data_IF_486922353241
#
_entry.id   IF_486922353241
#
_cell.length_a   1.000
_cell.length_b   1.000
_cell.length_c   1.000
_cell.angle_alpha   90.00
_cell.angle_beta   90.00
_cell.angle_gamma   90.00
#
_symmetry.space_group_name_H-M   'P 1'
#
loop_
_entity.id
_entity.type
_entity.pdbx_description
1 polymer ?
#
# COMPACT_ATOMS: atom_id res chain seq x y z
N UNK A 1 -28.30 11.73 10.14
CA UNK A 1 -27.79 11.22 9.00
C UNK A 1 -28.07 9.94 8.19
N UNK A 2 -28.01 10.24 7.16
CA UNK A 2 -28.56 8.79 6.60
C UNK A 2 -28.47 7.56 6.41
N UNK A 3 -28.94 6.48 6.73
CA UNK A 3 -27.97 5.14 7.06
C UNK A 3 -27.49 4.63 5.95
N UNK A 4 -27.44 4.95 4.65
CA UNK A 4 -26.77 4.59 3.60
C UNK A 4 -25.72 5.63 3.37
N UNK A 5 -25.81 7.11 3.50
CA UNK A 5 -24.13 7.79 3.51
C UNK A 5 -23.47 7.35 4.45
N UNK A 6 -23.97 6.95 5.57
CA UNK A 6 -23.55 6.09 6.81
C UNK A 6 -22.28 5.01 6.62
N UNK A 7 -22.93 4.20 5.67
CA UNK A 7 -22.25 3.07 5.44
C UNK A 7 -20.92 3.33 3.94
N UNK A 8 -21.37 4.64 3.47
CA UNK A 8 -20.48 4.41 2.37
C UNK A 8 -19.24 5.02 3.06
N UNK A 9 -19.42 6.00 3.87
CA UNK A 9 -18.43 6.33 4.73
C UNK A 9 -17.77 5.45 5.82
N UNK A 10 -17.71 4.46 6.56
CA UNK A 10 -17.60 2.96 6.76
C UNK A 10 -16.96 2.43 6.05
N UNK A 11 -17.57 2.44 4.83
CA UNK A 11 -16.60 1.55 4.12
C UNK A 11 -15.93 1.58 3.38
N UNK A 12 -15.66 3.28 2.99
CA UNK A 12 -14.41 4.42 2.55
C UNK A 12 -13.22 4.14 3.73
N UNK A 13 -13.80 3.93 5.20
CA UNK A 13 -12.84 4.19 6.22
C UNK A 13 -12.28 2.58 6.06
N UNK A 14 -12.68 1.39 6.03
CA UNK A 14 -12.41 0.15 5.77
C UNK A 14 -11.23 -0.13 4.75
N UNK A 15 -11.82 0.45 3.50
CA UNK A 15 -10.85 0.75 2.51
C UNK A 15 -9.17 1.43 2.78
N UNK A 16 -9.67 2.70 3.38
CA UNK A 16 -8.23 2.97 3.55
C UNK A 16 -7.50 2.81 4.34
N UNK A 17 -8.39 1.86 5.97
CA UNK A 17 -7.38 1.50 6.65
C UNK A 17 -6.72 0.17 6.38
N UNK A 18 -7.27 -0.91 5.24
CA UNK A 18 -6.57 -2.08 4.83
C UNK A 18 -5.79 -1.41 3.59
N UNK A 19 -6.03 -0.16 3.13
CA UNK A 19 -4.57 0.18 2.38
C UNK A 19 -3.48 0.92 3.27
N UNK A 20 -3.63 1.60 4.44
CA UNK A 20 -2.53 1.81 5.27
C UNK A 20 -1.63 0.82 5.51
N UNK A 21 -2.67 -0.38 6.27
CA UNK A 21 -2.00 -1.81 6.53
C UNK A 21 -1.36 -2.66 5.35
N UNK A 22 -1.65 -2.41 3.87
CA UNK A 22 -0.88 -2.70 2.90
C UNK A 22 0.41 -2.24 2.93
N UNK A 23 0.84 -1.03 2.73
CA UNK A 23 1.51 -0.05 3.08
C UNK A 23 2.68 -0.53 3.94
N UNK A 24 2.44 -0.57 5.25
CA UNK A 24 2.83 -0.89 6.71
C UNK A 24 3.36 -2.47 5.70
N UNK A 25 2.89 -3.52 5.25
CA UNK A 25 3.41 -4.53 5.12
C UNK A 25 4.26 -4.93 4.04
N UNK A 26 4.10 -3.65 3.27
CA UNK A 26 5.65 -3.82 2.36
C UNK A 26 6.74 -3.55 2.89
N UNK A 27 7.05 -3.52 3.83
CA UNK A 27 8.44 -3.90 4.59
C UNK A 27 8.87 -5.41 4.36
N UNK A 28 8.39 -6.60 3.35
CA UNK A 28 8.89 -7.55 3.16
C UNK A 28 9.45 -7.40 1.88
N UNK A 29 8.59 -6.34 1.10
CA UNK A 29 9.18 -5.64 -0.08
C UNK A 29 10.29 -5.06 -0.46
N UNK A 30 10.24 -4.04 0.87
CA UNK A 30 11.61 -3.13 1.05
C UNK A 30 12.83 -4.03 1.33
N UNK A 31 12.63 -4.97 2.67
CA UNK A 31 13.72 -6.49 2.87
C UNK A 31 14.23 -6.95 1.72
N UNK A 32 13.15 -7.45 0.94
CA UNK A 32 13.42 -8.04 -0.49
C UNK A 32 14.60 -7.33 -1.11
N UNK A 33 14.28 -5.98 -1.56
CA UNK A 33 15.02 -5.40 -2.23
C UNK A 33 16.41 -5.00 -1.88
N UNK A 34 16.72 -5.16 -0.56
CA UNK A 34 18.21 -4.58 0.28
C UNK A 34 18.89 -6.36 0.17
N UNK A 35 18.31 -7.44 -0.40
CA UNK A 35 18.95 -8.78 -0.20
C UNK A 35 20.62 -8.68 -0.70
N UNK A 36 20.69 -8.36 -2.19
CA UNK A 36 22.24 -8.46 -1.98
C UNK A 36 22.94 -7.27 -1.56
N UNK A 37 22.61 -6.07 -1.56
CA UNK A 37 22.89 -4.83 -0.68
C UNK A 37 23.38 -5.10 0.72
N UNK A 38 22.84 -6.12 1.86
CA UNK A 38 23.08 -6.01 3.02
C UNK A 38 23.83 -7.68 3.26
N UNK A 39 23.15 -8.20 2.76
CA UNK A 39 23.40 -9.83 2.84
C UNK A 39 24.38 -10.34 2.31
N UNK A 40 26.60 -10.21 2.64
CA UNK A 40 27.40 -10.40 2.20
C UNK A 40 27.42 -12.14 2.02
N UNK A 41 26.92 -12.86 3.24
CA UNK A 41 27.21 -14.27 2.62
C UNK A 41 26.31 -15.06 2.28
N UNK A 42 26.51 -15.86 2.49
CA UNK A 42 24.94 -17.20 1.97
C UNK A 42 24.05 -17.06 3.29
N UNK A 43 25.02 -17.34 4.37
CA UNK A 43 23.77 -17.39 5.51
C UNK A 43 23.50 -15.92 5.98
N UNK A 44 24.10 -15.24 5.66
CA UNK A 44 23.46 -13.56 5.97
C UNK A 44 22.30 -13.81 4.87
N UNK A 45 22.03 -13.76 3.73
CA UNK A 45 20.84 -13.87 2.86
C UNK A 45 19.97 -14.94 3.25
N UNK A 46 20.20 -16.21 3.43
CA UNK A 46 19.16 -16.77 3.85
C UNK A 46 18.53 -16.37 5.37
N UNK A 47 19.20 -15.57 6.19
CA UNK A 47 18.75 -15.28 7.10
C UNK A 47 17.57 -14.20 6.75
N UNK A 48 18.12 -13.02 5.33
CA UNK A 48 17.41 -12.53 5.41
C UNK A 48 15.80 -12.97 5.10
N UNK A 49 15.91 -13.45 3.74
CA UNK A 49 14.81 -14.19 2.81
C UNK A 49 14.00 -15.04 4.15
N UNK A 50 14.46 -15.38 5.30
CA UNK A 50 13.95 -16.26 6.22
C UNK A 50 12.89 -15.40 7.10
N UNK A 51 13.64 -14.41 7.12
CA UNK A 51 12.79 -13.23 8.22
C UNK A 51 11.86 -12.69 7.23
N UNK A 52 11.95 -12.50 5.85
CA UNK A 52 10.25 -12.00 5.09
C UNK A 52 9.73 -12.79 4.76
N UNK A 53 10.16 -13.95 4.37
CA UNK A 53 9.76 -15.33 3.70
C UNK A 53 8.51 -15.40 4.87
N UNK A 54 8.77 -15.15 5.98
CA UNK A 54 7.52 -15.55 6.87
C UNK A 54 6.43 -14.96 6.88
N UNK A 55 6.56 -13.56 6.24
CA UNK A 55 5.54 -12.53 6.34
C UNK A 55 4.82 -12.54 4.93
N UNK A 56 5.68 -12.72 4.10
CA UNK A 56 4.96 -12.59 2.67
C UNK A 56 3.43 -12.76 2.29
N UNK A 57 3.18 -13.66 2.80
CA UNK A 57 1.67 -14.19 2.35
C UNK A 57 1.10 -13.00 3.02
N UNK A 58 1.01 -12.33 4.35
CA UNK A 58 0.26 -11.36 4.89
C UNK A 58 0.52 -9.86 4.20
N UNK A 59 1.54 -9.75 3.22
CA UNK A 59 1.50 -8.74 2.86
C UNK A 59 0.58 -8.69 0.92
N UNK A 60 0.82 -10.75 0.46
CA UNK A 60 -0.20 -10.71 -0.51
C UNK A 60 -1.91 -10.86 -0.33
N UNK A 61 -2.04 -11.41 0.96
CA UNK A 61 -3.07 -11.54 1.04
C UNK A 61 -3.75 -10.26 1.40
N UNK A 62 -3.34 -9.72 2.06
CA UNK A 62 -3.68 -7.84 2.69
C UNK A 62 -4.06 -7.20 1.26
N UNK A 63 -2.93 -7.28 0.06
CA UNK A 63 -3.24 -6.54 -1.24
C UNK A 63 -4.64 -7.56 -1.81
N UNK A 64 -4.99 -8.57 -1.68
CA UNK A 64 -5.95 -9.28 -2.62
C UNK A 64 -7.00 -8.82 -1.66
N UNK A 65 -7.23 -8.75 -0.34
CA UNK A 65 -8.18 -8.27 0.69
C UNK A 65 -8.66 -7.11 -0.18
N UNK A 66 -7.67 -5.91 0.22
CA UNK A 66 -7.64 -4.34 -0.53
C UNK A 66 -8.60 -4.03 -1.78
N UNK A 67 -8.01 -5.00 -2.70
CA UNK A 67 -9.29 -5.37 -4.02
C UNK A 67 -10.03 -5.66 -3.88
N UNK A 68 -10.38 -6.84 -2.77
CA UNK A 68 -11.70 -7.57 -2.60
C UNK A 68 -12.81 -6.64 -2.01
N UNK A 69 -12.11 -5.57 -1.09
CA UNK A 69 -13.15 -4.75 -0.18
C UNK A 69 -13.34 -3.77 -1.42
N UNK A 70 -12.64 -3.07 -1.88
CA UNK A 70 -13.38 -2.10 -2.90
C UNK A 70 -13.95 -3.34 -4.22
N UNK A 71 -14.23 -4.27 -4.75
CA UNK A 71 -14.98 -4.69 -5.42
C UNK A 71 -16.21 -4.82 -4.97
N UNK A 72 -16.71 -5.28 -3.53
CA UNK A 72 -17.41 -5.43 -2.70
C UNK A 72 -18.24 -4.06 -2.37
N UNK A 73 -17.56 -3.16 -2.59
CA UNK A 73 -17.70 -1.61 -1.93
C UNK A 73 -17.99 -0.72 -2.54
N UNK A 74 -16.69 -0.70 -3.77
CA UNK A 74 -16.95 0.14 -4.50
C UNK A 74 -16.62 -0.34 -5.85
N UNK A 75 -17.97 -0.83 -6.44
CA UNK A 75 -18.03 -1.84 -7.67
C UNK A 75 -17.29 -0.92 -8.99
N UNK A 76 -18.10 0.20 -9.12
CA UNK A 76 -17.52 1.36 -10.39
C UNK A 76 -16.28 1.43 -10.33
N UNK A 77 -15.61 1.57 -9.01
CA UNK A 77 -14.03 2.18 -8.81
C UNK A 77 -13.21 0.51 -9.56
N UNK A 78 -13.49 -0.24 -8.95
CA UNK A 78 -12.92 -2.02 -9.24
C UNK A 78 -13.30 -1.95 -10.55
N UNK A 79 -14.07 -1.92 -11.01
CA UNK A 79 -14.45 -2.06 -12.93
C UNK A 79 -13.62 -0.97 -13.62
N UNK A 80 -13.49 0.52 -12.81
CA UNK A 80 -12.95 1.75 -13.45
C UNK A 80 -11.19 1.17 -13.48
N UNK A 81 -10.69 0.50 -12.09
CA UNK A 81 -8.72 0.94 -11.90
C UNK A 81 -8.51 -0.32 -12.36
N UNK A 82 -9.05 -1.78 -11.48
CA UNK A 82 -8.69 -2.85 -11.43
C UNK A 82 -8.86 -3.73 -12.96
N UNK A 83 -10.18 -2.89 -13.48
CA UNK A 83 -10.51 -3.50 -14.95
C UNK A 83 -9.77 -3.03 -16.35
N UNK A 84 -10.12 -1.46 -15.91
CA UNK A 84 -9.44 -0.84 -17.60
C UNK A 84 -7.90 -0.28 -17.48
N UNK A 85 -7.46 -0.23 -15.94
CA UNK A 85 -6.02 0.38 -15.98
C UNK A 85 -5.49 -1.39 -15.77
N UNK A 86 -5.59 -2.16 -16.43
CA UNK A 86 -5.15 -4.00 -16.29
C UNK A 86 -3.96 -3.57 -16.27
N UNK A 87 -2.83 -2.69 -17.28
CA UNK A 87 -1.74 -3.47 -17.53
C UNK A 87 -0.84 -3.41 -16.01
N UNK A 88 -1.16 -2.06 -15.81
CA UNK A 88 -0.70 -1.44 -14.43
C UNK A 88 -0.78 -2.50 -13.38
N UNK A 89 -2.21 -2.93 -12.94
CA UNK A 89 -2.50 -4.19 -12.21
C UNK A 89 -2.11 -5.55 -12.08
N UNK A 90 -1.66 -5.65 -13.85
CA UNK A 90 -1.50 -7.03 -13.93
C UNK A 90 0.25 -7.11 -13.68
N UNK A 91 0.82 -5.46 -13.95
CA UNK A 91 2.42 -5.62 -13.50
C UNK A 91 2.99 -5.54 -11.80
N UNK A 92 1.58 -5.28 -11.03
CA UNK A 92 1.94 -5.41 -10.13
C UNK A 92 1.65 -6.60 -9.76
N UNK A 93 0.24 -7.46 -9.93
CA UNK A 93 0.32 -8.66 -9.73
C UNK A 93 1.19 -10.08 -9.97
N UNK A 94 1.79 -9.79 -11.20
CA UNK A 94 2.85 -10.36 -11.86
C UNK A 94 4.57 -10.30 -10.87
N UNK A 95 4.61 -9.25 -10.64
CA UNK A 95 5.54 -8.77 -9.44
C UNK A 95 5.40 -9.77 -8.34
N UNK A 96 4.28 -9.88 -7.62
CA UNK A 96 3.91 -10.56 -7.07
C UNK A 96 4.18 -12.15 -7.01
N UNK A 97 3.64 -12.24 -7.94
CA UNK A 97 3.47 -14.17 -8.12
C UNK A 97 5.01 -14.24 -8.45
N UNK A 98 6.01 -13.70 -9.27
CA UNK A 98 7.19 -13.84 -8.80
C UNK A 98 8.13 -14.09 -7.82
N UNK A 99 7.65 -12.97 -6.69
CA UNK A 99 7.85 -13.38 -5.70
C UNK A 99 7.53 -14.91 -4.84
N UNK A 100 6.24 -14.56 -4.53
CA UNK A 100 5.44 -16.31 -4.29
C UNK A 100 6.51 -17.25 -4.49
N UNK A 101 6.21 -17.27 -5.84
CA UNK A 101 7.37 -18.70 -6.58
C UNK A 101 9.00 -18.52 -6.24
N UNK A 102 9.64 -17.60 -6.01
CA UNK A 102 10.71 -17.28 -5.28
C UNK A 102 10.70 -17.94 -4.02
N UNK A 103 9.78 -17.49 -3.34
CA UNK A 103 9.98 -18.61 -1.85
C UNK A 103 9.59 -19.72 -2.01
N UNK A 104 8.94 -20.57 -2.36
CA UNK A 104 8.76 -21.85 -2.52
C UNK A 104 9.63 -22.34 -3.33
N UNK A 105 10.35 -21.88 -4.07
CA UNK A 105 11.27 -22.67 -5.31
C UNK A 105 12.76 -22.49 -4.80
N UNK A 106 13.40 -21.34 -4.35
CA UNK A 106 14.38 -21.34 -4.44
C UNK A 106 15.52 -22.38 -3.11
N UNK A 107 15.11 -23.00 -2.93
CA UNK A 107 15.61 -23.84 -1.63
C UNK A 107 15.21 -25.45 -2.12
N UNK A 108 14.42 -25.76 -2.96
CA UNK A 108 14.02 -26.82 -3.87
C UNK A 108 15.08 -27.92 -4.33
N UNK A 109 15.38 -28.83 -4.36
CA UNK A 109 15.67 -30.03 -4.86
C UNK A 109 15.23 -29.83 -6.09
N UNK A 110 16.15 -29.92 -7.03
CA UNK A 110 15.77 -29.87 -8.78
C UNK A 110 15.71 -28.21 -9.39
N UNK A 111 16.03 -27.10 -8.79
CA UNK A 111 15.56 -25.82 -9.02
C UNK A 111 16.12 -25.70 -10.00
N UNK A 112 15.29 -24.92 -11.26
CA UNK A 112 16.08 -25.07 -12.78
C UNK A 112 16.75 -23.87 -12.97
N UNK A 113 16.16 -22.72 -12.40
CA UNK A 113 17.11 -21.92 -11.97
C UNK A 113 18.01 -21.00 -11.77
N UNK A 114 18.52 -22.15 -10.46
CA UNK A 114 19.27 -21.62 -9.60
C UNK A 114 18.66 -20.56 -8.39
N UNK A 115 19.25 -20.44 -7.16
CA UNK A 115 18.60 -19.85 -6.10
C UNK A 115 18.67 -18.02 -6.32
N UNK A 116 20.31 -17.26 -7.19
CA UNK A 116 20.76 -16.31 -7.13
C UNK A 116 19.67 -15.64 -7.81
N UNK A 117 18.94 -16.70 -9.05
CA UNK A 117 18.13 -16.25 -10.06
C UNK A 117 16.88 -15.53 -9.09
N UNK A 118 16.02 -16.39 -8.30
CA UNK A 118 15.29 -16.44 -7.71
C UNK A 118 15.00 -15.23 -6.30
N UNK A 119 16.19 -15.22 -5.77
CA UNK A 119 16.33 -14.09 -5.12
C UNK A 119 16.71 -12.82 -5.89
N UNK A 120 17.07 -13.03 -7.41
CA UNK A 120 16.95 -11.57 -7.87
C UNK A 120 15.15 -11.20 -8.53
N UNK A 121 14.43 -12.36 -8.57
CA UNK A 121 13.00 -11.72 -8.80
C UNK A 121 12.08 -11.37 -7.01
N UNK A 122 12.78 -11.64 -6.02
CA UNK A 122 12.60 -11.10 -4.67
C UNK A 122 13.19 -9.93 -4.71
N UNK A 123 14.15 -9.22 -5.66
CA UNK A 123 14.72 -8.00 -5.39
C UNK A 123 13.95 -7.07 -6.37
N UNK A 124 13.75 -8.02 -7.40
CA UNK A 124 12.80 -7.02 -8.68
C UNK A 124 11.25 -7.20 -8.03
N UNK A 125 10.74 -8.14 -7.28
CA UNK A 125 9.26 -7.45 -7.12
C UNK A 125 9.53 -6.58 -5.84
N UNK A 126 10.65 -6.42 -4.60
CA UNK A 126 10.95 -5.24 -3.75
C UNK A 126 11.10 -4.19 -4.21
N UNK A 127 11.34 -3.30 -5.54
CA UNK A 127 11.64 -2.10 -6.32
C UNK A 127 10.29 -2.19 -6.82
N UNK A 128 9.47 -3.78 -7.87
CA UNK A 128 8.37 -2.73 -8.81
C UNK A 128 7.29 -2.54 -7.87
N UNK A 129 7.07 -3.84 -7.31
CA UNK A 129 5.78 -3.49 -6.53
C UNK A 129 5.19 -2.68 -5.22
N UNK A 130 6.43 -1.79 -4.78
CA UNK A 130 6.12 -0.89 -3.95
C UNK A 130 6.37 0.97 -4.63
N UNK A 131 6.72 0.63 -5.83
CA UNK A 131 6.90 1.79 -7.40
C UNK A 131 5.36 1.62 -7.96
N UNK A 132 4.97 1.11 -8.09
CA UNK A 132 3.60 0.36 -9.01
C UNK A 132 2.51 0.89 -7.92
N UNK A 133 2.47 0.06 -6.86
CA UNK A 133 1.62 0.32 -5.62
C UNK A 133 1.34 2.13 -5.47
N UNK A 134 2.62 2.61 -5.13
CA UNK A 134 2.79 4.08 -4.81
C UNK A 134 1.96 4.71 -6.22
N UNK A 135 2.55 4.67 -6.90
CA UNK A 135 1.93 5.05 -8.74
C UNK A 135 0.32 4.79 -8.43
N UNK A 136 0.32 3.65 -8.25
CA UNK A 136 -1.51 3.69 -8.59
C UNK A 136 -2.03 4.53 -7.04
N UNK A 137 -1.79 4.08 -6.36
CA UNK A 137 -2.19 5.25 -5.00
C UNK A 137 -1.97 6.77 -5.20
N UNK A 138 -1.62 7.07 -5.63
CA UNK A 138 -1.42 8.60 -6.43
C UNK A 138 -2.03 8.87 -7.28
N UNK A 139 -2.82 7.96 -8.16
CA UNK A 139 -3.68 8.31 -9.05
C UNK A 139 -5.26 8.76 -8.44
N UNK A 140 -5.70 8.45 -7.29
CA UNK A 140 -6.67 9.52 -6.22
C UNK A 140 -5.90 10.71 -5.89
N UNK A 141 -4.76 11.46 -6.33
CA UNK A 141 -4.81 12.67 -6.00
C UNK A 141 -4.67 13.00 -7.54
N UNK A 142 -4.09 12.38 -8.33
CA UNK A 142 -3.90 13.24 -9.88
C UNK A 142 -4.74 12.94 -10.67
N UNK A 143 -5.24 11.85 -10.17
CA UNK A 143 -6.42 11.69 -11.77
C UNK A 143 -5.75 10.05 -12.45
N UNK A 144 -6.77 9.46 -13.26
CA UNK A 144 -6.69 8.68 -14.36
C UNK A 144 -7.30 8.93 -15.45
N UNK A 145 -7.16 8.54 -17.18
CA UNK A 145 -7.48 9.42 -18.35
C UNK A 145 -8.77 7.89 -18.38
N UNK A 146 -9.81 8.02 -17.70
CA UNK A 146 -11.00 7.24 -18.13
C UNK A 146 -12.39 7.85 -18.31
N UNK A 147 -13.49 7.51 -18.57
CA UNK A 147 -14.73 8.29 -19.17
C UNK A 147 -15.79 7.35 -18.50
N UNK A 148 -16.71 7.30 -17.85
CA UNK A 148 -18.14 6.62 -17.11
C UNK A 148 -19.46 7.11 -18.11
N UNK A 149 -20.02 6.27 -18.94
CA UNK A 149 -21.20 6.29 -19.56
C UNK A 149 -22.38 5.16 -19.10
N UNK A 150 -23.07 5.87 -17.80
CA UNK A 150 -23.54 4.86 -17.31
C UNK A 150 -25.35 4.57 -18.39
N UNK A 151 -25.32 5.10 -19.19
CA UNK A 151 -26.27 4.92 -20.56
C UNK A 151 -26.25 3.67 -21.42
N UNK A 152 -24.73 3.68 -21.21
CA UNK A 152 -24.33 2.23 -22.41
C UNK A 152 -24.64 0.97 -21.17
N UNK A 153 -25.43 0.64 -20.31
CA UNK A 153 -25.93 -0.28 -20.15
C UNK A 153 -27.08 -0.86 -20.49
N UNK A 154 -27.47 -0.13 -21.55
CA UNK A 154 -28.67 -0.44 -22.58
C UNK A 154 -28.34 -0.90 -23.88
N UNK A 155 -26.58 -0.92 -24.30
CA UNK A 155 -26.17 -1.75 -25.35
C UNK A 155 -25.84 -2.95 -25.32
N UNK A 156 -27.19 -3.74 -26.05
CA UNK A 156 -26.49 -5.07 -26.06
C UNK A 156 -25.94 -5.92 -26.49
N UNK A 157 -25.05 -5.35 -26.96
CA UNK A 157 -23.58 -5.58 -28.17
C UNK A 157 -22.42 -5.54 -26.85
N UNK A 158 -22.48 -4.60 -26.39
CA UNK A 158 -21.23 -4.15 -25.30
C UNK A 158 -21.25 -3.32 -24.37
N UNK A 159 -21.91 -3.85 -23.30
CA UNK A 159 -22.59 -2.75 -21.79
C UNK A 159 -21.42 -2.28 -21.13
N UNK A 160 -20.17 -1.86 -22.01
CA UNK A 160 -19.34 -1.10 -20.79
C UNK A 160 -19.70 -0.12 -20.16
N UNK A 161 -19.96 -0.05 -18.84
CA UNK A 161 -19.69 1.41 -18.51
C UNK A 161 -18.62 2.13 -18.33
N UNK A 162 -17.46 2.01 -18.32
CA UNK A 162 -16.09 2.34 -17.97
C UNK A 162 -15.22 2.38 -18.91
N UNK A 163 -14.79 3.26 -19.37
CA UNK A 163 -14.02 2.93 -21.07
C UNK A 163 -12.35 3.84 -20.26
N UNK A 164 -11.08 3.12 -20.48
CA UNK A 164 -10.43 4.26 -20.50
C UNK A 164 -9.47 4.89 -21.52
N UNK A 165 -9.93 6.19 -21.55
CA UNK A 165 -9.43 6.87 -22.81
C UNK A 165 -8.44 7.32 -23.79
N UNK A 166 -7.51 6.69 -23.16
CA UNK A 166 -6.57 5.58 -23.82
C UNK A 166 -5.59 4.60 -24.04
N UNK A 167 -5.01 4.21 -24.87
CA UNK A 167 -4.43 2.89 -24.88
C UNK A 167 -3.10 2.61 -24.15
N UNK A 168 -2.84 3.25 -22.94
CA UNK A 168 -2.21 2.66 -21.73
C UNK A 168 -2.78 2.37 -20.75
N UNK A 169 -3.49 2.15 -20.57
CA UNK A 169 -4.48 1.06 -19.61
C UNK A 169 -4.30 0.97 -18.61
N UNK A 170 -3.62 1.90 -17.76
CA UNK A 170 -2.83 2.64 -16.65
C UNK A 170 -1.39 2.57 -16.47
N UNK A 171 -1.08 2.19 -17.64
CA UNK A 171 0.78 2.82 -17.90
C UNK A 171 0.82 3.95 -18.31
N UNK A 172 0.39 4.92 -18.06
CA UNK A 172 -0.08 6.23 -18.79
C UNK A 172 0.44 6.76 -16.73
N UNK A 173 -0.42 5.84 -16.30
CA UNK A 173 0.04 6.73 -14.76
C UNK A 173 1.04 6.75 -14.57
N UNK A 174 2.23 6.46 -15.14
CA UNK A 174 4.12 6.05 -14.89
C UNK A 174 4.64 7.14 -15.69
N UNK A 175 3.64 7.64 -16.64
CA UNK A 175 4.29 9.46 -17.10
C UNK A 175 3.82 9.95 -16.44
N UNK A 176 3.06 10.25 -15.13
CA UNK A 176 3.05 11.47 -14.73
C UNK A 176 3.77 11.52 -13.30
N UNK A 177 4.84 12.54 -13.03
CA UNK A 177 6.04 12.68 -12.69
C UNK A 177 5.96 12.74 -11.37
N UNK A 178 4.40 13.22 -10.86
CA UNK A 178 4.13 13.21 -9.21
C UNK A 178 3.40 11.67 -8.31
N UNK A 179 3.11 10.73 -9.49
CA UNK A 179 2.70 9.82 -9.34
C UNK A 179 4.29 8.68 -9.53
N UNK A 180 4.98 8.91 -10.04
CA UNK A 180 6.57 8.46 -10.11
C UNK A 180 6.97 8.53 -8.70
N UNK A 181 6.95 9.90 -8.22
CA UNK A 181 7.49 10.83 -7.17
C UNK A 181 6.56 10.04 -5.72
N UNK A 182 5.66 9.86 -5.59
CA UNK A 182 4.92 8.71 -4.67
C UNK A 182 5.38 7.41 -4.48
N UNK A 183 5.36 6.97 -5.61
CA UNK A 183 6.12 5.67 -5.79
C UNK A 183 7.38 5.50 -5.26
N UNK A 184 8.42 5.97 -6.25
CA UNK A 184 9.61 6.08 -5.09
C UNK A 184 9.54 6.14 -3.79
N UNK A 185 8.94 7.54 -2.69
CA UNK A 185 8.36 7.47 -1.49
C UNK A 185 7.82 6.14 -0.95
N UNK A 186 7.16 5.86 -1.34
CA UNK A 186 6.24 4.35 -0.65
C UNK A 186 7.82 3.25 -1.01
N UNK A 187 8.87 2.93 -2.20
CA UNK A 187 9.67 2.29 -2.17
C UNK A 187 10.87 2.84 -1.27
N UNK A 188 11.10 3.68 -0.78
CA UNK A 188 12.10 3.94 -0.10
C UNK A 188 11.51 3.58 1.66
N UNK A 189 10.01 4.12 1.81
CA UNK A 189 9.55 3.29 3.18
C UNK A 189 9.64 2.02 3.02
N UNK A 190 9.30 1.72 1.87
CA UNK A 190 9.15 -0.03 2.45
C UNK A 190 10.91 -0.46 2.37
N UNK A 191 11.87 -0.22 2.52
CA UNK A 191 13.15 -0.37 2.61
C UNK A 191 13.37 0.27 4.59
N UNK A 192 12.76 1.37 4.21
CA UNK A 192 12.91 2.42 6.25
C UNK A 192 12.35 1.27 6.67
N UNK A 193 11.18 0.56 6.74
CA UNK A 193 10.56 -0.62 7.58
C UNK A 193 11.00 -1.86 7.60
N UNK A 194 11.52 -2.06 5.54
CA UNK A 194 12.43 -3.65 5.86
C UNK A 194 13.64 -3.54 6.69
N UNK A 195 14.41 -1.60 6.29
CA UNK A 195 15.61 -2.14 7.39
C UNK A 195 15.24 -2.64 9.12
N UNK A 196 14.12 -1.46 9.51
CA UNK A 196 13.81 -1.56 10.92
C UNK A 196 12.88 -2.85 11.23
N UNK A 197 12.47 -3.96 10.37
CA UNK A 197 11.96 -5.27 10.48
C UNK A 197 13.19 -5.80 10.92
N UNK A 198 13.91 -5.92 10.20
CA UNK A 198 15.72 -6.67 10.17
C UNK A 198 16.02 -6.64 11.26
N UNK A 199 16.32 -5.23 11.78
CA UNK A 199 16.91 -5.09 13.37
C UNK A 199 16.04 -5.40 14.52
N UNK A 200 14.70 -6.10 13.99
CA UNK A 200 13.92 -6.27 15.53
C UNK A 200 13.85 -7.88 14.90
N UNK A 201 14.26 -8.29 14.23
CA UNK A 201 13.61 -10.00 13.75
C UNK A 201 15.16 -10.79 13.66
N UNK A 202 16.11 -10.26 13.29
CA UNK A 202 17.47 -11.06 13.12
C UNK A 202 18.67 -10.66 14.13
N UNK A 203 19.13 -11.88 14.89
CA UNK A 203 19.80 -12.13 15.83
C UNK A 203 21.52 -11.78 15.26
N UNK A 204 21.78 -11.25 14.37
CA UNK A 204 23.17 -11.29 13.45
C UNK A 204 23.90 -9.66 13.84
N UNK A 205 24.61 -9.68 14.61
CA UNK A 205 25.54 -8.30 14.88
C UNK A 205 25.72 -7.33 13.65
N UNK A 206 26.78 -8.29 13.39
CA UNK A 206 27.04 -7.65 11.58
C UNK A 206 26.08 -6.83 10.33
N UNK A 207 25.33 -7.55 10.43
CA UNK A 207 23.83 -7.54 9.68
C UNK A 207 23.35 -6.61 10.17
N UNK A 208 22.43 -6.65 11.48
CA UNK A 208 22.20 -5.48 12.25
C UNK A 208 22.34 -3.96 11.77
N UNK A 209 24.09 -3.96 12.03
CA UNK A 209 25.06 -2.88 12.59
C UNK A 209 24.83 -2.07 10.87
N UNK A 210 24.92 -3.26 9.71
CA UNK A 210 24.51 -2.42 8.28
C UNK A 210 23.04 -1.58 8.43
N UNK A 211 22.23 -2.62 8.45
CA UNK A 211 20.78 -2.52 8.39
C UNK A 211 20.71 -1.06 9.18
N UNK A 212 21.47 -0.61 10.27
CA UNK A 212 21.15 0.48 11.19
C UNK A 212 21.78 1.88 10.25
N UNK A 213 23.08 1.78 9.58
CA UNK A 213 23.76 2.39 8.57
C UNK A 213 22.78 2.92 7.35
N UNK A 214 22.39 1.77 7.58
CA UNK A 214 21.06 2.26 5.80
C UNK A 214 19.78 2.93 6.08
N UNK A 215 19.39 2.18 7.29
CA UNK A 215 18.43 3.49 7.58
C UNK A 215 18.48 4.73 7.21
N UNK A 216 19.21 6.17 7.73
CA UNK A 216 19.26 6.88 7.49
C UNK A 216 19.59 7.29 5.79
N UNK A 217 20.05 7.07 4.66
CA UNK A 217 19.99 7.39 3.59
C UNK A 217 18.68 6.71 3.18
N UNK A 218 18.25 5.97 3.59
CA UNK A 218 16.78 5.49 2.80
C UNK A 218 15.71 6.45 3.53
N UNK A 219 15.72 6.77 4.62
CA UNK A 219 14.66 7.77 5.58
C UNK A 219 14.77 9.06 4.72
N UNK A 220 15.86 9.79 4.28
CA UNK A 220 16.19 10.48 3.95
C UNK A 220 15.58 10.80 2.60
N UNK A 221 15.60 10.04 1.26
CA UNK A 221 15.40 9.63 0.26
C UNK A 221 13.74 9.63 0.32
N UNK A 222 13.17 8.95 1.23
CA UNK A 222 11.83 8.80 1.85
C UNK A 222 10.99 9.76 1.98
N UNK A 223 11.99 11.16 2.80
CA UNK A 223 11.08 12.37 3.24
C UNK A 223 11.10 13.44 2.37
N UNK A 224 11.85 13.07 1.44
CA UNK A 224 12.34 14.04 0.43
C UNK A 224 11.24 14.06 -0.43
N UNK A 225 11.04 12.79 -0.89
CA UNK A 225 10.29 12.35 -2.12
C UNK A 225 8.68 12.75 -1.46
N UNK A 226 8.48 11.99 -0.43
CA UNK A 226 7.13 12.25 0.73
C UNK A 226 6.50 13.42 0.70
N UNK A 227 7.81 14.27 1.12
CA UNK A 227 7.34 16.02 1.05
C UNK A 227 7.32 16.51 0.08
N UNK A 228 8.28 16.59 -0.95
CA UNK A 228 7.40 16.79 -2.44
C UNK A 228 5.65 16.56 -2.91
N UNK A 229 5.37 15.16 -2.62
CA UNK A 229 4.28 14.84 -3.19
C UNK A 229 3.42 15.41 -2.12
N UNK A 230 3.81 15.16 -1.06
CA UNK A 230 2.36 16.04 0.37
C UNK A 230 2.38 17.67 -0.10
N UNK A 231 3.50 18.07 -0.31
CA UNK A 231 3.27 19.54 -0.76
C UNK A 231 2.29 19.90 -1.82
N UNK A 232 3.06 19.33 -3.07
CA UNK A 232 1.85 19.81 -4.22
C UNK A 232 0.83 19.17 -3.88
N UNK A 233 0.34 18.08 -3.25
CA UNK A 233 -1.00 17.73 -3.48
C UNK A 233 -1.89 18.92 -2.14
N UNK A 234 -1.16 19.16 -1.41
CA UNK A 234 -1.82 20.15 -0.47
C UNK A 234 -1.67 21.15 -1.22
N UNK A 235 -0.91 22.01 -2.01
CA UNK A 235 -1.08 23.68 -2.76
C UNK A 235 -1.80 23.32 -4.18
N UNK A 236 -1.84 21.82 -4.93
CA UNK A 236 -2.80 21.99 -5.82
C UNK A 236 -3.90 21.93 -5.55
N UNK A 237 -4.83 22.01 -7.10
CA UNK A 237 -6.38 21.90 -7.03
C UNK A 237 -6.79 20.63 -6.89
N UNK A 238 -7.87 20.29 -6.13
CA UNK A 238 -8.54 18.86 -5.94
C UNK A 238 -9.82 18.88 -6.76
N UNK A 239 -10.71 17.77 -6.80
CA UNK A 239 -11.40 17.67 -7.73
C UNK A 239 -12.67 17.63 -6.39
N UNK A 240 -13.39 18.52 -6.18
CA UNK A 240 -14.60 18.87 -4.92
C UNK A 240 -15.93 18.32 -5.79
N UNK A 241 -16.76 18.42 -4.86
CA UNK A 241 -18.23 17.94 -5.07
C UNK A 241 -19.31 18.81 -4.59
N UNK A 242 -20.26 19.20 -5.69
CA UNK A 242 -21.18 20.34 -5.11
C UNK A 242 -22.14 19.19 -4.38
N UNK A 243 -22.15 19.56 -3.38
CA UNK A 243 -23.62 18.59 -2.58
C UNK A 243 -25.34 18.61 -3.12
N UNK A 244 -25.05 19.72 -3.72
CA UNK A 244 -26.62 20.14 -3.84
C UNK A 244 -26.73 19.63 -5.30
N UNK A 245 -26.40 19.81 -6.67
CA UNK A 245 -26.08 19.32 -7.81
C UNK A 245 -25.26 17.90 -7.82
N UNK A 246 -24.07 17.79 -7.04
CA UNK A 246 -23.41 16.73 -7.39
C UNK A 246 -22.66 16.97 -8.90
N UNK A 247 -22.35 18.02 -8.69
CA UNK A 247 -21.51 18.16 -9.71
C UNK A 247 -19.92 18.26 -9.43
N UNK A 248 -19.16 17.48 -10.34
CA UNK A 248 -17.77 18.31 -10.23
C UNK A 248 -17.04 18.82 -10.76
N UNK A 249 -16.08 19.97 -9.94
CA UNK A 249 -15.15 20.90 -10.18
C UNK A 249 -14.05 21.04 -9.35
N UNK A 250 -13.52 22.03 -10.44
CA UNK A 250 -12.14 22.41 -9.79
C UNK A 250 -12.20 23.27 -8.17
N UNK A 251 -11.50 23.03 -6.93
CA UNK A 251 -11.39 23.58 -6.01
C UNK A 251 -9.90 23.85 -5.51
N UNK A 252 -9.12 25.38 -5.70
CA UNK A 252 -7.82 25.31 -5.34
C UNK A 252 -7.60 24.88 -3.56
N UNK A 253 -6.77 24.31 -3.74
CA UNK A 253 -6.28 23.68 -1.98
C UNK A 253 -7.53 22.73 -1.83
N UNK A 254 -7.79 21.99 -2.40
CA UNK A 254 -9.03 21.28 -2.02
C UNK A 254 -8.60 20.27 -0.48
N UNK A 255 -7.57 19.65 -1.01
CA UNK A 255 -6.92 18.80 0.16
C UNK A 255 -6.49 19.35 1.52
N UNK A 256 -5.75 20.33 1.01
CA UNK A 256 -5.41 21.42 2.71
C UNK A 256 -6.97 21.85 3.31
N UNK A 257 -7.64 22.30 2.45
CA UNK A 257 -8.97 22.48 3.38
C UNK A 257 -9.50 21.24 4.07
N UNK A 258 -9.76 19.95 3.32
CA UNK A 258 -10.26 18.51 3.52
C UNK A 258 -9.84 18.43 4.94
N UNK A 259 -8.19 18.60 5.55
CA UNK A 259 -7.51 18.77 6.40
C UNK A 259 -8.14 19.52 7.51
N UNK A 260 -8.24 21.04 7.16
CA UNK A 260 -9.24 21.58 8.21
C UNK A 260 -10.05 21.47 8.52
N UNK A 261 -11.00 20.92 7.94
CA UNK A 261 -12.25 20.85 8.08
C UNK A 261 -12.40 19.61 8.62
N UNK A 262 -11.81 18.51 8.80
CA UNK A 262 -11.56 17.32 9.55
C UNK A 262 -10.23 17.56 10.62
N UNK A 263 -10.33 18.20 11.59
CA UNK A 263 -9.21 18.07 12.60
C UNK A 263 -8.91 16.76 12.80
N UNK A 264 -9.63 16.09 13.25
CA UNK A 264 -9.52 14.48 13.90
C UNK A 264 -8.53 13.82 12.78
N UNK A 265 -8.67 14.40 11.35
CA UNK A 265 -8.12 13.60 10.30
C UNK A 265 -6.54 14.37 10.25
N UNK A 266 -6.49 15.37 10.28
CA UNK A 266 -5.01 15.97 10.59
C UNK A 266 -4.57 16.02 12.21
N UNK A 267 -5.10 15.52 13.09
CA UNK A 267 -4.43 14.99 14.33
C UNK A 267 -4.22 13.38 14.21
N UNK A 268 -4.72 12.67 13.36
CA UNK A 268 -4.35 11.37 13.12
C UNK A 268 -3.37 11.20 12.15
N UNK A 269 -2.73 12.12 10.65
CA UNK A 269 -1.98 12.48 10.31
C UNK A 269 -1.08 12.40 10.77
N UNK A 270 -0.93 13.49 11.76
CA UNK A 270 0.20 14.24 12.35
C UNK A 270 0.89 13.35 13.40
N UNK A 271 0.26 12.38 14.30
CA UNK A 271 0.41 11.21 14.97
C UNK A 271 1.46 9.81 14.05
N UNK A 272 0.83 9.94 13.07
CA UNK A 272 1.20 8.82 12.08
C UNK A 272 2.86 9.48 11.80
N UNK A 273 2.98 10.36 11.34
CA UNK A 273 3.73 11.00 10.75
C UNK A 273 4.98 11.13 12.03
N UNK A 274 4.46 11.47 13.02
CA UNK A 274 5.46 11.71 14.05
C UNK A 274 5.51 10.01 15.05
N UNK A 275 4.89 9.38 14.67
CA UNK A 275 5.61 7.57 15.03
C UNK A 275 6.36 7.05 13.93
N UNK A 276 5.91 7.70 12.74
CA UNK A 276 6.74 7.31 11.44
C UNK A 276 8.83 7.73 12.09
N UNK A 277 8.29 9.04 12.50
CA UNK A 277 10.00 9.31 12.25
C UNK A 277 10.59 9.41 13.87
N UNK A 278 9.83 8.67 15.03
CA UNK A 278 9.87 8.48 16.05
C UNK A 278 10.77 7.03 16.00
N UNK A 279 9.75 6.51 15.41
CA UNK A 279 10.53 4.77 15.02
C UNK A 279 11.82 5.04 14.64
N UNK A 280 11.78 5.75 13.67
CA UNK A 280 13.36 6.02 12.81
C UNK A 280 14.46 6.59 13.34
N UNK A 281 14.09 7.89 14.09
CA UNK A 281 14.96 8.14 15.26
C UNK A 281 15.16 7.70 16.54
N UNK A 282 14.45 6.81 17.10
CA UNK A 282 14.93 6.40 17.96
C UNK A 282 15.72 4.92 18.02
N UNK A 283 15.46 4.45 16.81
CA UNK A 283 16.58 3.39 16.07
C UNK A 283 17.73 3.96 15.64
N UNK A 284 17.83 4.80 15.14
CA UNK A 284 19.49 5.91 15.11
C UNK A 284 20.19 6.35 16.15
N UNK A 285 19.68 7.09 16.67
CA UNK A 285 20.24 7.72 18.36
C UNK A 285 20.55 6.58 19.36
N UNK A 286 19.52 5.16 19.84
CA UNK A 286 20.14 4.70 20.51
C UNK A 286 19.86 3.02 19.74
N UNK A 287 21.58 2.79 20.01
CA UNK A 287 22.04 1.14 19.40
C UNK A 287 21.27 0.31 20.30
N UNK A 288 20.62 0.04 21.21
CA UNK A 288 19.65 -0.39 21.95
C UNK A 288 18.53 -0.98 21.67
N UNK A 289 17.86 -0.25 20.72
CA UNK A 289 16.50 0.12 20.24
C UNK A 289 16.52 -1.01 19.42
N UNK A 290 15.59 -2.02 19.23
CA UNK A 290 15.04 -2.51 18.03
C UNK A 290 13.65 -2.64 17.83
N UNK A 291 12.70 -1.82 18.47
CA UNK A 291 11.66 -1.80 18.20
C UNK A 291 10.86 -0.39 17.48
N UNK A 292 11.64 -0.28 16.54
CA UNK A 292 11.45 1.11 15.79
C UNK A 292 10.63 0.70 14.34
N UNK A 293 10.32 -0.44 14.24
CA UNK A 293 9.21 -1.36 13.44
C UNK A 293 8.07 -0.89 13.57
N UNK A 294 7.50 -1.18 15.21
CA UNK A 294 6.38 -0.94 15.65
C UNK A 294 5.66 0.16 15.50
N UNK A 295 6.79 1.38 15.74
CA UNK A 295 6.01 2.82 15.78
C UNK A 295 5.99 2.92 14.37
N UNK A 296 7.06 3.05 13.52
CA UNK A 296 7.09 3.10 12.41
C UNK A 296 5.93 2.52 11.39
N UNK A 297 5.68 1.35 11.81
CA UNK A 297 4.58 0.65 11.18
C UNK A 297 3.31 1.56 11.40
N UNK A 298 2.81 1.20 12.74
CA UNK A 298 1.72 2.19 13.18
C UNK A 298 1.53 3.37 12.20
N UNK A 299 3.11 4.51 12.69
CA UNK A 299 2.85 5.42 12.15
C UNK A 299 2.06 5.51 10.49
N UNK A 300 2.70 4.48 9.85
CA UNK A 300 2.47 4.24 8.40
C UNK A 300 1.00 4.28 8.18
N UNK A 301 0.78 3.33 8.95
CA UNK A 301 -1.14 3.26 8.93
C UNK A 301 -1.48 4.06 9.24
N UNK A 302 -1.43 5.19 9.74
CA UNK A 302 -2.30 6.23 10.55
C UNK A 302 -2.19 7.13 9.34
N UNK A 303 -0.83 7.46 8.90
CA UNK A 303 -0.36 8.81 7.94
C UNK A 303 -1.05 7.74 6.54
N UNK A 304 -1.08 7.07 5.99
CA UNK A 304 -2.00 6.66 4.77
C UNK A 304 -3.53 6.49 4.95
N UNK A 305 -3.82 6.04 5.78
CA UNK A 305 -5.68 6.37 6.17
C UNK A 305 -6.03 7.58 6.68
N UNK A 306 -4.83 8.39 6.91
CA UNK A 306 -5.29 10.17 6.75
C UNK A 306 -5.52 10.62 6.05
N UNK A 307 -4.60 9.83 4.52
CA UNK A 307 -4.26 10.69 2.94
C UNK A 307 -5.66 10.09 2.52
N UNK A 308 -5.85 8.92 2.82
CA UNK A 308 -6.88 8.36 2.13
C UNK A 308 -8.39 8.64 2.55
N UNK A 309 -8.59 9.22 3.62
CA UNK A 309 -9.74 9.83 4.11
C UNK A 309 -9.79 11.24 3.83
N UNK A 310 -8.94 12.02 3.54
CA UNK A 310 -8.62 13.30 2.83
C UNK A 310 -9.02 13.29 1.13
N UNK A 311 -9.01 11.99 0.65
CA UNK A 311 -9.25 11.79 -0.79
C UNK A 311 -10.57 11.76 -1.23
N UNK A 312 -11.29 10.90 -0.68
CA UNK A 312 -12.49 10.56 -0.42
C UNK A 312 -13.67 11.24 0.68
N UNK A 313 -13.28 12.04 1.71
CA UNK A 313 -14.38 12.27 2.74
C UNK A 313 -14.22 13.90 2.23
N UNK A 314 -15.16 14.52 2.35
CA UNK A 314 -15.73 16.19 2.33
C UNK A 314 -16.05 16.69 1.28
N UNK A 315 -16.88 15.99 0.40
CA UNK A 315 -17.33 16.08 -0.77
C UNK A 315 -16.30 16.24 -1.54
N UNK A 316 -15.39 14.85 -1.55
CA UNK A 316 -14.29 15.22 -2.69
C UNK A 316 -14.53 13.69 -3.92
N UNK A 317 -14.18 14.04 -4.88
CA UNK A 317 -14.00 13.02 -5.96
C UNK A 317 -13.08 12.11 -5.87
N UNK A 318 -12.55 10.97 -4.49
CA UNK A 318 -11.43 9.88 -4.85
C UNK A 318 -10.60 9.45 -5.96
N UNK A 319 -11.68 8.99 -7.00
CA UNK A 319 -10.58 8.73 -7.92
C UNK A 319 -11.11 9.70 -9.39
N UNK A 320 -10.52 10.71 -9.63
CA UNK A 320 -10.32 11.69 -10.40
C UNK A 320 -10.57 11.16 -11.85
N UNK A 321 -11.23 11.78 -13.10
CA UNK A 321 -10.63 11.51 -14.17
C UNK A 321 -10.77 12.58 -14.99
N UNK A 322 -9.71 12.78 -15.56
CA UNK A 322 -8.61 13.38 -16.53
C UNK A 322 -9.34 13.73 -17.91
N UNK A 323 -10.09 12.82 -18.12
CA UNK A 323 -10.50 12.65 -19.52
C UNK A 323 -12.01 13.73 -19.71
N UNK A 324 -12.33 13.41 -18.43
CA UNK A 324 -14.11 13.63 -18.01
C UNK A 324 -13.75 13.82 -16.93
N UNK A 325 -13.97 15.70 -16.35
CA UNK A 325 -14.37 15.73 -14.75
C UNK A 325 -15.48 15.04 -14.20
N UNK A 326 -16.64 14.82 -15.14
CA UNK A 326 -17.90 14.36 -14.78
C UNK A 326 -18.15 13.09 -14.43
N UNK A 327 -17.23 12.37 -15.13
CA UNK A 327 -16.93 10.99 -15.07
C UNK A 327 -16.36 10.37 -13.46
N UNK A 328 -15.63 11.50 -13.02
CA UNK A 328 -15.02 11.33 -12.14
C UNK A 328 -16.15 10.15 -10.31
N UNK A 329 -14.52 9.64 -9.72
CA UNK A 329 -15.64 8.95 -9.14
C UNK A 329 -15.84 9.17 -7.75
N UNK A 330 -16.94 9.20 -6.80
CA UNK A 330 -17.30 10.26 -5.64
C UNK A 330 -17.77 8.61 -4.54
N UNK A 331 -17.80 8.92 -3.30
CA UNK A 331 -18.07 7.97 -2.33
C UNK A 331 -19.89 7.46 -2.75
N UNK A 332 -21.13 8.59 -3.40
CA UNK A 332 -21.93 8.51 -3.76
C UNK A 332 -22.52 7.39 -5.11
N UNK A 333 -21.89 8.15 -6.15
CA UNK A 333 -21.95 7.55 -7.25
C UNK A 333 -20.95 6.30 -8.09
N UNK A 334 -20.41 5.59 -7.05
CA UNK A 334 -19.86 4.52 -7.04
C UNK A 334 -20.11 3.17 -6.41
N UNK A 335 -20.48 3.87 -5.01
CA UNK A 335 -20.67 2.53 -4.16
C UNK A 335 -21.65 1.51 -4.68
N UNK A 336 -21.51 0.64 -3.94
CA UNK A 336 -22.96 -0.54 -3.76
C UNK A 336 -24.10 -0.84 -3.56
N UNK A 337 -24.93 -1.48 -3.61
CA UNK A 337 -26.46 -1.02 -2.75
C UNK A 337 -26.33 -0.61 -0.98
N UNK A 338 -27.24 -0.33 -0.71
CA UNK A 338 -27.55 -0.10 0.43
C UNK A 338 -27.56 -1.28 1.42
N UNK A 339 -28.07 -2.50 0.43
CA UNK A 339 -28.68 -3.57 0.72
C UNK A 339 -26.68 -4.45 1.27
N UNK A 340 -26.21 -4.78 0.18
CA UNK A 340 -25.24 -4.98 -0.03
C UNK A 340 -24.05 -4.49 1.26
N UNK A 341 -23.68 -3.14 1.23
CA UNK A 341 -22.86 -2.61 2.55
C UNK A 341 -24.09 -2.78 3.77
N UNK A 342 -24.52 -2.49 3.82
CA UNK A 342 -25.19 -3.62 4.86
C UNK A 342 -24.90 -4.51 5.34
N UNK A 343 -25.69 -5.55 4.49
CA UNK A 343 -24.86 -6.97 4.95
C UNK A 343 -22.95 -7.04 5.14
N UNK A 344 -22.53 -6.56 4.52
CA UNK A 344 -20.95 -6.61 4.31
C UNK A 344 -20.14 -6.44 5.71
N UNK A 345 -21.36 -5.07 6.38
CA UNK A 345 -20.91 -4.19 7.61
C UNK A 345 -21.48 -5.20 8.93
N UNK A 346 -22.26 -6.16 8.98
CA UNK A 346 -22.55 -7.29 10.16
C UNK A 346 -21.22 -8.31 9.35
N UNK A 347 -20.91 -8.63 8.52
CA UNK A 347 -19.54 -9.76 8.49
C UNK A 347 -18.00 -9.35 9.13
N UNK A 348 -18.37 -7.83 8.76
CA UNK A 348 -17.22 -7.13 9.31
C UNK A 348 -17.09 -7.10 10.84
N UNK A 349 -18.37 -7.20 11.48
CA UNK A 349 -18.06 -7.17 12.96
C UNK A 349 -17.09 -8.87 13.27
N UNK A 350 -16.58 -9.53 12.13
CA UNK A 350 -15.79 -10.83 12.42
C UNK A 350 -14.50 -10.37 12.25
N UNK A 351 -14.59 -9.60 11.93
CA UNK A 351 -12.82 -8.85 11.35
C UNK A 351 -11.66 -8.40 12.85
N UNK A 352 -12.43 -8.22 13.68
CA UNK A 352 -11.87 -8.17 14.74
C UNK A 352 -11.06 -9.53 15.64
N UNK A 353 -11.73 -10.44 15.56
CA UNK A 353 -11.71 -12.01 15.73
C UNK A 353 -10.49 -12.25 14.72
N UNK A 354 -10.66 -12.32 13.46
CA UNK A 354 -9.51 -12.67 12.09
C UNK A 354 -8.18 -11.64 12.94
N UNK A 355 -8.23 -10.69 12.57
CA UNK A 355 -6.89 -9.81 13.50
C UNK A 355 -6.53 -9.98 14.91
N UNK A 356 -6.96 -10.38 15.48
CA UNK A 356 -6.51 -10.96 17.10
C UNK A 356 -5.61 -12.67 16.74
N UNK A 357 -6.63 -13.50 16.08
CA UNK A 357 -5.91 -14.34 15.42
C UNK A 357 -4.49 -14.01 14.67
N UNK A 358 -4.61 -13.25 13.60
CA UNK A 358 -2.88 -12.75 13.22
C UNK A 358 -1.99 -11.93 13.99
N UNK A 359 -2.39 -11.64 14.91
CA UNK A 359 -1.74 -11.20 16.24
C UNK A 359 -1.11 -11.48 16.65
N UNK A 360 -1.90 -12.98 17.26
CA UNK A 360 -1.67 -14.76 18.05
C UNK A 360 -0.60 -14.69 17.07
N UNK A 361 -0.67 -15.10 15.89
CA UNK A 361 0.24 -16.27 14.87
C UNK A 361 1.65 -15.21 14.59
N UNK A 362 1.38 -14.00 14.23
CA UNK A 362 2.57 -13.13 14.32
C UNK A 362 3.41 -13.13 15.64
N UNK A 363 2.97 -13.37 16.72
CA UNK A 363 3.45 -12.79 17.90
C UNK A 363 4.55 -14.53 18.17
N UNK A 364 3.70 -15.57 17.45
CA UNK A 364 4.02 -17.17 17.77
C UNK A 364 5.10 -16.94 16.94
N UNK A 365 5.10 -16.48 15.56
CA UNK A 365 5.90 -16.66 14.92
C UNK A 365 7.16 -15.75 14.97
N UNK A 366 7.35 -14.51 15.54
CA UNK A 366 8.22 -13.52 16.22
C UNK A 366 8.67 -14.38 17.30
N UNK A 367 8.29 -15.00 18.57
CA UNK A 367 8.99 -15.22 19.44
C UNK A 367 10.12 -15.10 19.97
N UNK A 368 11.12 -15.77 18.84
CA UNK A 368 12.51 -15.80 18.78
C UNK A 368 13.10 -14.91 17.20
N UNK A 369 14.56 -14.27 17.84
CA UNK A 369 14.97 -13.98 16.65
C UNK A 369 15.93 -15.13 15.61
N UNK A 370 15.36 -15.04 14.66
CA UNK A 370 16.40 -15.56 13.32
C UNK A 370 17.95 -15.57 13.95
N UNK A 371 18.61 -16.90 14.05
CA UNK A 371 20.22 -16.75 14.53
C UNK A 371 20.81 -17.77 13.36
N UNK A 372 21.70 -17.83 12.98
CA UNK A 372 22.36 -18.82 11.95
C UNK A 372 22.26 -20.47 12.39
N UNK A 373 22.09 -20.69 13.41
CA UNK A 373 22.14 -21.79 14.02
C UNK A 373 20.68 -22.44 13.96
N UNK A 374 19.79 -21.56 14.19
CA UNK A 374 18.20 -21.78 13.54
C UNK A 374 18.46 -22.24 12.08
N UNK A 375 19.51 -21.72 10.96
CA UNK A 375 19.19 -21.61 9.78
C UNK A 375 19.96 -22.89 9.20
N UNK A 376 21.34 -23.76 10.07
CA UNK A 376 21.80 -24.97 9.95
C UNK A 376 20.88 -26.53 10.49
N UNK A 377 19.74 -25.82 11.52
CA UNK A 377 19.13 -27.03 11.73
C UNK A 377 17.97 -27.20 11.33
N UNK A 378 17.35 -26.45 10.47
CA UNK A 378 15.66 -26.42 9.88
C UNK A 378 15.78 -26.87 8.49
N UNK A 379 15.17 -28.18 8.15
CA UNK A 379 15.25 -28.04 6.27
C UNK A 379 14.10 -27.37 6.30
N UNK A 380 13.44 -26.76 6.77
CA UNK A 380 12.07 -26.39 6.27
C UNK A 380 12.48 -24.82 6.88
N UNK A 381 13.51 -23.95 5.80
CA UNK A 381 13.87 -22.99 5.67
C UNK A 381 13.34 -22.23 4.76
N UNK A 382 12.52 -20.97 4.30
CA UNK A 382 12.42 -20.51 3.17
C UNK A 382 13.87 -20.23 2.07
#
# INVERSE_FOLDING_TARGET
MNSYIFLQHYWWFVVSLLGGLLVFLLFVQGGNSLLFCLGKTEEERKMMVNSTGRKWEFTFTTLVTFGGAFFASFPLFYSTSFGGAYWLWMLILFSFVLQAVSYEFQSKAGNLLGKNTYRGFLVANGIIGPVLLGGAVATFFTGSAFVIDKGNMTDTVMPVISRWANAGHGLDALLDVWNVVLGIAVFFLARVLGLLYFINNISDDLLVARCRRMVMPNALFFLLFFLAFLVRTLVSEGYAVNPATEEIYMEPYKYLHNFLAMPWVLVLFLIGVGGVLWGIGCTLLRPAFDKGIWFAGTGTVLTVLSLLLVAGYNHTAYYPSTADIQSSLTLSNSCSSQFTLKVMAYVSILVPFVLAYIFYAWRSIDRRKINAEEMRKNEHTY
#
